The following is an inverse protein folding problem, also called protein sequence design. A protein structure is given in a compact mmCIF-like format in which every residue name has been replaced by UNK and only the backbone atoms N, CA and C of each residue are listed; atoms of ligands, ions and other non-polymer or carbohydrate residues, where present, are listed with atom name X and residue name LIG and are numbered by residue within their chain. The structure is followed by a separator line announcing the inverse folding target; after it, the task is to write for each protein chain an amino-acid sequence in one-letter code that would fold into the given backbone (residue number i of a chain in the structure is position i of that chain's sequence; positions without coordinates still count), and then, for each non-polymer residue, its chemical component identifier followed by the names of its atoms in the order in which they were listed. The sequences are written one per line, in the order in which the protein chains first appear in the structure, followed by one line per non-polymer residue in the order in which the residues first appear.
data_IF_516911660065
#
_entry.id   IF_516911660065
#
_cell.length_a   1.000
_cell.length_b   1.000
_cell.length_c   1.000
_cell.angle_alpha   90.00
_cell.angle_beta   90.00
_cell.angle_gamma   90.00
#
_symmetry.space_group_name_H-M   'P 1'
#
loop_
_entity.id
_entity.type
_entity.pdbx_description
1 polymer ?
#
# COMPACT_ATOMS: atom_id res chain seq x y z
N UNK A 1 -18.44 11.48 -11.90
CA UNK A 1 -17.31 11.30 -11.89
C UNK A 1 -16.84 12.25 -12.63
N UNK A 2 -16.34 12.81 -13.41
CA UNK A 2 -15.66 14.37 -13.51
C UNK A 2 -14.49 14.52 -12.43
N UNK A 3 -15.43 14.57 -11.26
CA UNK A 3 -14.86 15.24 -9.94
C UNK A 3 -13.99 13.90 -9.29
N UNK A 4 -14.28 12.81 -9.19
CA UNK A 4 -13.14 11.58 -8.75
C UNK A 4 -11.73 11.75 -9.61
N UNK A 5 -12.08 11.75 -10.90
CA UNK A 5 -10.68 11.45 -11.90
C UNK A 5 -9.71 12.93 -11.67
N UNK A 6 -10.50 13.86 -11.16
CA UNK A 6 -9.58 15.36 -10.67
C UNK A 6 -8.93 15.23 -9.32
N UNK A 7 -9.70 14.30 -8.24
CA UNK A 7 -8.92 13.78 -7.48
C UNK A 7 -7.72 12.98 -7.74
N UNK A 8 -8.09 11.68 -8.12
CA UNK A 8 -7.22 10.92 -8.86
C UNK A 8 -6.20 11.81 -8.98
N UNK A 9 -6.09 12.00 -9.97
CA UNK A 9 -4.86 13.31 -10.55
C UNK A 9 -4.12 13.77 -9.35
N UNK A 10 -4.93 14.66 -8.39
CA UNK A 10 -3.96 15.33 -7.20
C UNK A 10 -3.23 14.86 -6.53
N UNK A 11 -3.41 13.13 -6.46
CA UNK A 11 -2.52 12.45 -5.59
C UNK A 11 -1.31 12.42 -6.09
N UNK A 12 -0.99 12.92 -7.40
CA UNK A 12 0.31 13.02 -7.46
C UNK A 12 0.83 14.43 -7.56
N UNK A 13 0.08 15.44 -7.18
CA UNK A 13 0.73 17.20 -7.12
C UNK A 13 1.73 17.23 -6.07
N UNK A 14 2.68 18.10 -6.53
CA UNK A 14 3.90 18.47 -6.08
C UNK A 14 3.01 19.22 -4.88
N UNK A 15 1.76 19.66 -4.78
CA UNK A 15 1.46 20.17 -3.66
C UNK A 15 1.27 19.10 -2.40
N UNK A 16 1.99 18.73 -1.55
CA UNK A 16 1.97 17.76 -0.87
C UNK A 16 0.98 17.66 0.23
N UNK A 17 0.67 18.46 0.66
CA UNK A 17 -0.22 18.92 1.74
C UNK A 17 -1.41 18.63 1.16
N UNK A 18 -2.05 19.22 0.06
CA UNK A 18 -3.20 19.11 -0.81
C UNK A 18 -3.64 17.33 -1.09
N UNK A 19 -2.32 17.45 -2.06
CA UNK A 19 -2.23 15.49 -1.94
C UNK A 19 -2.89 14.75 -1.21
N UNK A 20 -2.39 15.11 0.39
CA UNK A 20 -2.56 14.27 1.19
C UNK A 20 -4.13 14.23 1.84
N UNK A 21 -4.31 15.45 1.84
CA UNK A 21 -5.75 15.76 2.09
C UNK A 21 -6.55 14.43 1.03
N UNK A 22 -6.80 14.76 -0.23
CA UNK A 22 -7.10 14.21 -1.47
C UNK A 22 -6.51 12.65 -1.06
N UNK A 23 -5.34 11.94 -0.83
CA UNK A 23 -5.55 10.93 -0.60
C UNK A 23 -6.35 10.53 1.15
N UNK A 24 -6.04 11.03 1.88
CA UNK A 24 -6.81 10.53 3.14
C UNK A 24 -8.49 10.16 2.40
N UNK A 25 -9.30 11.71 2.03
CA UNK A 25 -10.28 11.29 1.65
C UNK A 25 -10.56 10.00 0.28
N UNK A 26 -9.89 9.56 -0.56
CA UNK A 26 -9.95 8.96 -1.56
C UNK A 26 -9.71 7.70 -0.89
N UNK A 27 -9.13 7.28 0.21
CA UNK A 27 -8.63 6.05 0.89
C UNK A 27 -10.06 5.47 1.46
N UNK A 28 -10.53 6.54 2.21
CA UNK A 28 -11.57 6.72 3.22
C UNK A 28 -13.00 5.95 2.31
N UNK A 29 -13.17 6.72 0.89
CA UNK A 29 -14.23 6.34 0.12
C UNK A 29 -13.75 4.94 -0.25
N UNK A 30 -12.63 4.66 -0.72
CA UNK A 30 -12.13 3.47 -1.15
C UNK A 30 -12.55 2.10 -0.08
N UNK A 31 -12.73 2.36 1.43
CA UNK A 31 -13.33 1.43 2.39
C UNK A 31 -14.77 1.71 2.68
N UNK A 32 -15.17 2.19 2.12
CA UNK A 32 -17.05 2.53 1.88
C UNK A 32 -17.87 1.79 0.50
N UNK A 33 -16.62 2.07 -0.61
CA UNK A 33 -17.40 1.75 -1.80
C UNK A 33 -16.11 1.67 -3.11
N UNK A 34 -16.76 1.25 -3.61
CA UNK A 34 -15.80 0.50 -4.62
C UNK A 34 -15.62 1.28 -5.85
N UNK A 35 -15.92 3.15 -5.73
CA UNK A 35 -16.37 3.78 -6.68
C UNK A 35 -14.07 4.61 -7.12
N UNK A 36 -13.28 3.91 -6.11
CA UNK A 36 -11.89 3.94 -6.51
C UNK A 36 -11.35 3.26 -7.13
N UNK A 37 -12.00 1.69 -7.53
CA UNK A 37 -11.37 0.62 -7.92
C UNK A 37 -11.24 0.79 -9.40
N UNK A 38 -11.90 1.12 -9.87
CA UNK A 38 -11.94 1.45 -11.70
C UNK A 38 -10.56 2.30 -11.62
N UNK A 39 -9.57 2.61 -11.17
CA UNK A 39 -8.62 3.39 -11.22
C UNK A 39 -7.46 2.94 -10.52
N UNK A 40 -7.34 1.01 -10.39
CA UNK A 40 -6.33 0.18 -9.85
C UNK A 40 -5.62 0.23 -10.48
N UNK A 41 -5.40 -0.17 -11.68
CA UNK A 41 -4.10 -0.04 -12.66
C UNK A 41 -3.16 1.13 -12.67
N UNK A 42 -3.81 2.66 -12.10
CA UNK A 42 -3.44 4.13 -12.17
C UNK A 42 -2.64 3.54 -11.05
N UNK A 43 -3.19 3.09 -9.21
CA UNK A 43 -2.04 3.28 -8.76
C UNK A 43 -1.27 2.38 -8.20
N UNK A 44 -1.02 0.93 -9.38
CA UNK A 44 -0.19 0.13 -9.44
C UNK A 44 1.01 0.85 -10.52
N UNK A 45 0.92 2.12 -11.36
CA UNK A 45 1.61 3.19 -11.76
C UNK A 45 2.27 3.68 -10.42
N UNK A 46 1.46 3.95 -9.93
CA UNK A 46 1.97 5.21 -8.31
C UNK A 46 3.30 4.33 -7.78
N UNK A 47 3.05 2.67 -7.68
CA UNK A 47 4.20 2.23 -6.44
C UNK A 47 5.43 2.12 -6.90
N UNK A 48 5.62 2.21 -8.49
CA UNK A 48 6.75 2.68 -9.27
C UNK A 48 7.11 4.06 -9.06
N UNK A 49 6.94 5.05 -8.62
CA UNK A 49 7.70 6.52 -8.60
C UNK A 49 8.16 6.69 -8.04
N UNK A 50 9.39 7.67 -8.16
CA UNK A 50 10.55 7.91 -7.47
C UNK A 50 9.68 8.51 -6.61
N UNK A 51 8.86 9.61 -6.34
CA UNK A 51 8.42 10.07 -5.15
C UNK A 51 7.68 8.89 -3.67
N UNK A 52 8.58 8.51 -2.79
CA UNK A 52 8.27 8.02 -1.79
C UNK A 52 6.59 8.55 -1.35
N UNK A 53 6.19 9.77 -1.58
CA UNK A 53 5.08 10.17 -0.90
C UNK A 53 3.77 9.56 -2.08
N UNK A 54 3.89 9.38 -3.34
CA UNK A 54 3.20 8.63 -4.43
C UNK A 54 3.11 7.28 -4.13
N UNK A 55 4.42 6.73 -3.97
CA UNK A 55 3.92 5.37 -3.95
C UNK A 55 3.38 4.85 -2.21
N UNK A 56 3.13 5.37 -1.51
CA UNK A 56 3.32 5.42 -0.30
C UNK A 56 1.48 5.34 -0.35
N UNK A 57 0.73 6.67 -1.41
CA UNK A 57 -0.25 6.79 -1.66
C UNK A 57 -0.86 5.49 -2.38
N UNK A 58 -0.12 5.43 -3.66
CA UNK A 58 -0.51 4.46 -4.29
C UNK A 58 -0.59 2.91 -3.86
N UNK A 59 0.40 2.78 -2.85
CA UNK A 59 0.04 1.46 -2.00
C UNK A 59 -1.16 1.33 -0.99
N UNK A 60 -1.04 2.33 -0.06
CA UNK A 60 -2.40 2.29 0.72
C UNK A 60 -3.63 2.51 -0.02
N UNK A 61 -3.97 2.83 -1.21
CA UNK A 61 -5.22 2.61 -1.89
C UNK A 61 -5.52 1.48 -2.72
N UNK A 62 -4.17 0.54 -3.06
CA UNK A 62 -4.78 -0.60 -3.83
C UNK A 62 -5.37 -1.59 -2.66
N UNK A 63 -4.30 -1.19 -1.11
CA UNK A 63 -4.91 -2.05 0.27
C UNK A 63 -6.18 -1.51 0.54
N UNK A 64 -6.67 -0.44 0.61
CA UNK A 64 -8.27 0.30 0.68
C UNK A 64 -8.99 -0.81 -0.10
N UNK A 65 -8.83 -1.01 -1.42
CA UNK A 65 -9.36 -1.31 -2.72
C UNK A 65 -9.60 -3.00 -2.73
N UNK A 66 -8.61 -3.38 -1.56
CA UNK A 66 -8.89 -5.14 -1.13
C UNK A 66 -9.85 -6.06 -1.40
N UNK A 67 -11.03 -5.17 -0.83
CA UNK A 67 -12.72 -5.72 -0.56
C UNK A 67 -13.33 -6.22 -1.98
N UNK A 68 -12.95 -4.72 -2.93
CA UNK A 68 -13.39 -4.48 -4.66
C UNK A 68 -12.41 -5.26 -5.13
N UNK A 69 -11.79 -6.31 -5.01
CA UNK A 69 -10.87 -6.64 -6.40
C UNK A 69 -11.32 -7.88 -6.49
N UNK A 70 -12.48 -7.54 -7.44
CA UNK A 70 -13.03 -8.56 -8.28
C UNK A 70 -12.57 -9.52 -9.43
N UNK A 71 -11.29 -8.78 -9.81
CA UNK A 71 -10.10 -9.11 -11.20
C UNK A 71 -9.28 -9.60 -10.71
N UNK A 72 -8.96 -9.68 -9.59
CA UNK A 72 -7.57 -10.30 -8.70
C UNK A 72 -6.75 -9.65 -8.94
N UNK A 73 -6.71 -8.30 -9.28
CA UNK A 73 -5.42 -7.27 -9.78
C UNK A 73 -4.32 -7.52 -8.18
N UNK A 74 -4.62 -7.50 -7.06
CA UNK A 74 -3.84 -7.91 -6.40
C UNK A 74 -2.72 -9.09 -6.48
N UNK A 75 -3.42 -10.15 -6.62
CA UNK A 75 -2.83 -11.16 -6.79
C UNK A 75 -1.76 -11.21 -7.98
N UNK A 76 -2.61 -11.02 -9.40
CA UNK A 76 -1.95 -10.77 -10.26
C UNK A 76 -0.65 -10.34 -10.43
N UNK A 77 -1.08 -9.06 -9.37
CA UNK A 77 0.77 -7.92 -9.35
C UNK A 77 1.29 -8.11 -7.94
N UNK A 78 0.92 -9.34 -6.80
CA UNK A 78 1.49 -9.73 -5.69
C UNK A 78 2.97 -9.20 -5.53
N UNK A 79 4.11 -9.44 -6.39
CA UNK A 79 5.55 -9.77 -6.41
C UNK A 79 5.83 -8.51 -6.61
N UNK A 80 5.07 -7.43 -7.67
CA UNK A 80 5.34 -5.73 -7.44
C UNK A 80 5.07 -4.94 -6.30
N UNK A 81 4.10 -5.41 -6.13
CA UNK A 81 3.47 -5.04 -4.61
C UNK A 81 3.89 -5.25 -3.47
N UNK A 82 4.62 -6.09 -3.20
CA UNK A 82 5.06 -6.84 -2.19
C UNK A 82 6.91 -6.60 -1.96
N UNK A 83 7.16 -5.96 -3.31
CA UNK A 83 8.51 -5.75 -3.38
C UNK A 83 9.01 -4.25 -2.45
N UNK A 84 7.46 -3.45 -2.10
CA UNK A 84 7.62 -2.75 -1.45
C UNK A 84 7.32 -2.51 -0.02
N UNK A 85 7.57 -4.12 0.64
CA UNK A 85 7.93 -4.57 2.40
C UNK A 85 9.23 -4.36 2.93
N UNK A 86 10.20 -4.06 1.66
CA UNK A 86 11.59 -3.71 1.93
C UNK A 86 11.62 -2.66 0.47
N UNK A 87 11.57 -0.92 0.19
CA UNK A 87 11.51 -0.50 -0.11
C UNK A 87 12.50 0.83 0.04
N UNK A 88 12.97 1.63 -0.77
CA UNK A 88 14.31 2.57 -0.93
C UNK A 88 14.15 3.36 0.71
N UNK A 89 13.13 3.78 0.72
CA UNK A 89 12.57 4.59 1.89
C UNK A 89 12.04 3.83 2.99
N UNK A 90 12.36 4.08 4.48
CA UNK A 90 12.00 2.82 5.32
C UNK A 90 10.84 3.66 6.12
N UNK A 91 10.07 4.76 5.66
CA UNK A 91 9.05 5.14 6.09
C UNK A 91 7.65 4.98 4.74
N UNK A 92 8.16 4.15 3.72
CA UNK A 92 7.48 3.55 2.78
C UNK A 92 7.13 2.03 3.03
N UNK A 93 7.77 1.52 3.90
CA UNK A 93 7.65 0.20 4.05
C UNK A 93 7.18 0.03 5.64
N UNK A 94 7.46 1.27 6.62
CA UNK A 94 6.54 1.02 7.33
C UNK A 94 5.31 1.36 7.54
N UNK A 95 4.76 2.18 6.58
CA UNK A 95 3.31 2.68 6.24
C UNK A 95 2.80 1.47 5.18
N UNK A 96 3.36 0.51 4.58
CA UNK A 96 3.11 -0.87 3.87
C UNK A 96 2.60 -1.69 4.65
N UNK A 97 3.93 -2.18 5.77
CA UNK A 97 3.46 -3.15 6.48
C UNK A 97 2.65 -3.47 7.41
N UNK A 98 2.33 -2.08 8.00
CA UNK A 98 1.05 -1.49 8.54
C UNK A 98 -0.02 -1.92 8.18
N UNK A 99 -0.04 -2.21 7.08
CA UNK A 99 -1.28 -2.37 6.42
C UNK A 99 -1.51 -3.32 5.61
N UNK A 100 -0.63 -4.25 5.71
CA UNK A 100 -0.91 -5.53 4.98
C UNK A 100 -2.37 -6.35 5.65
N UNK A 101 -2.50 -6.24 6.84
CA UNK A 101 -3.47 -7.22 7.46
C UNK A 101 -4.82 -6.74 6.78
N UNK A 102 -5.07 -5.48 6.43
CA UNK A 102 -5.98 -5.02 5.52
C UNK A 102 -6.44 -5.89 4.34
N UNK A 103 -5.18 -6.64 3.75
CA UNK A 103 -5.19 -7.47 2.38
C UNK A 103 -5.84 -8.97 2.48
N UNK A 104 -5.65 -9.04 3.88
CA UNK A 104 -5.75 -10.66 4.30
C UNK A 104 -7.42 -10.73 4.71
N UNK A 105 -7.61 -9.55 5.16
CA UNK A 105 -9.38 -9.35 5.88
C UNK A 105 -9.87 -9.82 4.21
N UNK A 106 -9.71 -9.71 2.93
CA UNK A 106 -10.56 -9.79 2.05
C UNK A 106 -10.04 -10.45 0.95
N UNK A 107 -8.87 -10.83 1.09
CA UNK A 107 -7.72 -11.75 0.09
C UNK A 107 -7.17 -12.85 0.83
N UNK A 108 -7.83 -13.69 2.17
CA UNK A 108 -7.50 -14.57 2.62
C UNK A 108 -6.37 -15.69 2.00
N UNK A 109 -6.49 -15.88 1.17
CA UNK A 109 -5.48 -16.94 0.26
C UNK A 109 -3.98 -16.43 0.20
N UNK A 110 -4.11 -15.12 -0.08
CA UNK A 110 -2.77 -14.28 0.00
C UNK A 110 -1.58 -14.74 1.20
N UNK A 111 -2.68 -15.08 2.86
CA UNK A 111 -1.98 -15.06 3.69
C UNK A 111 -0.38 -15.58 4.05
N UNK A 112 -0.23 -16.83 3.31
CA UNK A 112 0.93 -17.52 3.15
C UNK A 112 1.92 -16.84 2.15
N UNK A 113 1.55 -16.17 1.23
CA UNK A 113 2.49 -15.38 0.62
C UNK A 113 3.09 -13.88 1.60
N UNK A 114 2.13 -13.25 1.97
CA UNK A 114 2.70 -12.34 2.72
C UNK A 114 3.81 -12.33 4.19
N UNK A 115 2.97 -13.97 4.43
CA UNK A 115 3.99 -14.04 6.02
C UNK A 115 5.20 -14.45 5.05
N UNK A 116 5.79 -14.88 4.11
CA UNK A 116 6.80 -15.27 3.95
C UNK A 116 7.39 -14.37 3.20
N UNK A 117 7.11 -13.72 2.31
CA UNK A 117 7.36 -12.01 2.38
C UNK A 117 7.96 -10.87 3.57
N UNK A 118 7.35 -10.97 4.63
CA UNK A 118 7.90 -10.39 5.80
C UNK A 118 8.89 -11.26 6.67
N UNK A 119 8.57 -12.35 6.43
CA UNK A 119 9.47 -13.19 7.70
C UNK A 119 11.26 -13.32 6.96
N UNK A 120 10.96 -13.01 5.42
CA UNK A 120 12.18 -13.14 4.17
C UNK A 120 12.70 -11.85 4.14
N UNK A 121 11.93 -10.76 4.56
CA UNK A 121 12.55 -9.16 4.02
C UNK A 121 13.73 -8.89 4.82
N UNK A 122 14.64 -8.61 3.61
CA UNK A 122 16.16 -7.86 3.76
C UNK A 122 16.19 -6.40 4.18
N UNK A 123 16.01 -6.17 5.71
CA UNK A 123 15.67 -4.41 6.07
C UNK A 123 17.58 -4.24 6.15
N UNK A 124 18.30 -5.07 6.27
CA UNK A 124 19.52 -4.74 6.43
C UNK A 124 19.75 -2.88 5.82
N UNK A 125 19.30 -2.87 4.39
CA UNK A 125 19.42 -1.69 3.80
C UNK A 125 18.92 -0.45 4.24
N UNK A 126 18.50 -0.49 5.58
CA UNK A 126 18.25 0.73 6.76
C UNK A 126 19.21 0.50 7.76
N UNK A 127 19.59 2.03 8.17
CA UNK A 127 20.30 2.33 9.70
C UNK A 127 19.49 1.79 10.90
N UNK A 128 20.29 1.44 11.99
CA UNK A 128 20.01 0.93 12.97
C UNK A 128 18.46 1.06 13.75
N UNK A 129 18.19 2.58 13.44
CA UNK A 129 17.09 3.35 14.15
C UNK A 129 16.21 2.98 13.10
N UNK A 130 16.40 3.04 12.28
CA UNK A 130 14.76 2.67 11.10
C UNK A 130 14.60 1.06 11.05
N UNK A 131 15.82 0.18 10.97
CA UNK A 131 15.51 -1.13 11.39
C UNK A 131 15.00 -1.32 12.37
N UNK A 132 15.39 -1.14 13.26
CA UNK A 132 14.34 -1.69 14.27
C UNK A 132 13.15 -1.42 14.75
N UNK A 133 12.55 0.12 13.70
CA UNK A 133 11.34 0.01 13.63
C UNK A 133 10.38 -0.39 12.86
N UNK A 134 11.05 -1.01 11.35
CA UNK A 134 10.70 -1.53 10.42
C UNK A 134 10.69 -3.25 11.06
N UNK A 135 11.54 -3.94 11.83
CA UNK A 135 11.25 -5.16 12.09
C UNK A 135 10.55 -5.09 13.22
N UNK A 136 10.12 -4.01 14.59
CA UNK A 136 8.82 -4.26 15.17
C UNK A 136 7.37 -4.29 14.32
N UNK A 137 7.21 -2.97 13.29
CA UNK A 137 6.17 -3.36 12.66
C UNK A 137 6.17 -5.09 12.03
N UNK A 138 7.54 -5.43 11.03
CA UNK A 138 7.19 -6.47 10.59
C UNK A 138 6.40 -7.59 11.77
N UNK A 139 6.97 -7.82 12.64
CA UNK A 139 6.63 -8.53 13.77
C UNK A 139 5.05 -8.44 14.60
N UNK A 140 4.75 -7.10 14.40
CA UNK A 140 3.14 -6.59 14.87
C UNK A 140 2.31 -7.27 13.94
N UNK A 141 2.79 -6.86 12.50
CA UNK A 141 1.90 -7.28 11.34
C UNK A 141 1.83 -9.09 11.43
N UNK A 142 2.63 -9.82 11.13
CA UNK A 142 2.99 -10.51 11.25
C UNK A 142 1.86 -11.50 12.83
N UNK A 143 2.09 -10.85 13.71
CA UNK A 143 0.91 -11.46 15.39
C UNK A 143 -1.05 -11.24 14.45
N UNK A 144 -0.45 -10.24 13.95
CA UNK A 144 -2.03 -9.79 13.26
C UNK A 144 -2.38 -10.52 12.12
N UNK A 145 -1.90 -11.29 11.55
CA UNK A 145 -2.18 -11.92 10.32
C UNK A 145 -2.74 -13.34 10.65
N UNK A 146 -4.14 -13.16 11.07
CA UNK A 146 -5.13 -14.47 11.45
C UNK A 146 -5.64 -15.49 9.75
#
# INVERSE_FOLDING_TARGET
MENIDLLIKELCSKNHNEAYKTFLFLENESKKSNITYCFFDYFLEMINNESSYIRTRGLLLIVANAKWDTDNKIEMNIDSILSHIVDKKPSVSRNFIQSLPNIIKYKKQLIHRIRAELSNADINIYNDNMKSLVEKDIRNTLSNLE
#
